data_IF_496705758681
#
_entry.id   IF_496705758681
#
_cell.length_a   1.000
_cell.length_b   1.000
_cell.length_c   1.000
_cell.angle_alpha   90.00
_cell.angle_beta   90.00
_cell.angle_gamma   90.00
#
_symmetry.space_group_name_H-M   'P 1'
#
loop_
_entity.id
_entity.type
_entity.pdbx_description
1 polymer ?
#
# COMPACT_ATOMS: atom_id res chain seq x y z
N UNK A 1 -15.99 -18.36 -1.65
CA UNK A 1 -14.83 -18.20 -2.50
C UNK A 1 -14.28 -17.15 -2.61
N UNK A 2 -14.41 -15.63 -2.80
CA UNK A 2 -14.10 -14.32 -3.02
C UNK A 2 -14.95 -13.68 -1.72
N UNK A 3 -15.78 -14.01 -0.78
CA UNK A 3 -16.83 -13.46 -0.14
C UNK A 3 -15.90 -13.51 1.17
N UNK A 4 -14.97 -14.86 1.13
CA UNK A 4 -13.79 -14.93 2.32
C UNK A 4 -12.57 -15.61 1.81
N UNK A 5 -12.08 -14.90 0.79
CA UNK A 5 -10.82 -14.83 0.61
C UNK A 5 -10.41 -13.83 0.27
N UNK A 6 -9.41 -13.09 1.05
CA UNK A 6 -8.78 -11.70 0.57
C UNK A 6 -7.99 -12.21 -0.33
N UNK A 7 -7.68 -11.30 -1.63
CA UNK A 7 -6.74 -11.40 -2.52
C UNK A 7 -6.01 -9.94 -1.96
N UNK A 8 -4.68 -10.04 -2.42
CA UNK A 8 -3.73 -9.10 -2.38
C UNK A 8 -2.36 -9.11 -3.60
N UNK A 9 -2.61 -8.25 -4.31
CA UNK A 9 -1.38 -7.97 -5.24
C UNK A 9 -0.45 -6.66 -4.89
N UNK A 10 0.52 -6.70 -4.81
CA UNK A 10 1.67 -5.33 -4.29
C UNK A 10 2.77 -5.45 -4.92
N UNK A 11 3.61 -4.93 -4.82
CA UNK A 11 4.94 -4.91 -4.97
C UNK A 11 5.54 -4.62 -3.66
N UNK A 12 6.95 -4.70 -3.18
CA UNK A 12 7.23 -4.56 -2.04
C UNK A 12 8.32 -3.73 -2.45
N UNK A 13 8.51 -2.74 -2.95
CA UNK A 13 9.98 -2.28 -3.15
C UNK A 13 9.75 -1.73 -4.93
N UNK A 14 9.71 -0.32 -5.02
CA UNK A 14 9.41 0.64 -6.16
C UNK A 14 11.01 0.93 -6.95
N UNK A 15 11.09 1.31 -7.96
CA UNK A 15 12.49 1.98 -8.34
C UNK A 15 12.46 3.20 -8.50
N UNK A 16 13.69 3.85 -8.62
CA UNK A 16 13.83 5.64 -8.34
C UNK A 16 13.46 6.17 -9.69
N UNK A 17 12.78 7.18 -9.64
CA UNK A 17 12.18 7.63 -10.88
C UNK A 17 12.66 8.19 -12.04
N UNK A 18 14.15 8.67 -11.16
CA UNK A 18 15.36 9.26 -12.06
C UNK A 18 16.52 7.73 -11.90
N UNK A 19 17.17 7.81 -13.62
CA UNK A 19 18.04 7.56 -13.79
C UNK A 19 19.46 7.27 -13.05
N UNK A 20 19.72 6.43 -12.53
CA UNK A 20 21.44 6.82 -11.71
C UNK A 20 22.69 6.78 -13.30
N UNK A 21 23.93 7.21 -12.04
CA UNK A 21 24.95 7.31 -13.20
C UNK A 21 25.57 5.63 -13.59
N UNK A 22 24.93 4.67 -13.22
CA UNK A 22 25.12 3.58 -13.96
C UNK A 22 24.35 2.97 -15.30
N UNK A 23 23.18 3.76 -15.77
CA UNK A 23 22.03 3.65 -16.34
C UNK A 23 21.37 2.97 -15.94
N UNK A 24 21.17 2.72 -14.20
CA UNK A 24 19.94 1.87 -13.91
C UNK A 24 19.23 2.67 -13.11
N UNK A 25 18.37 1.89 -11.78
CA UNK A 25 17.42 2.52 -11.19
C UNK A 25 17.56 2.09 -10.01
N UNK A 26 17.63 2.83 -9.04
CA UNK A 26 17.96 2.12 -7.68
C UNK A 26 16.74 1.80 -6.89
N UNK A 27 16.89 1.07 -5.88
CA UNK A 27 15.80 0.27 -4.84
C UNK A 27 15.06 1.53 -3.59
N UNK A 28 13.25 1.94 -3.81
CA UNK A 28 13.08 2.65 -3.85
C UNK A 28 11.70 2.04 -3.08
N UNK A 29 12.02 2.53 -1.45
CA UNK A 29 10.98 1.72 -0.83
C UNK A 29 9.93 3.17 -0.20
N UNK A 30 9.87 4.26 -1.27
CA UNK A 30 8.92 5.34 -0.50
C UNK A 30 7.94 5.40 -1.29
N UNK A 31 7.55 4.61 -2.55
CA UNK A 31 6.62 4.44 -2.75
C UNK A 31 6.02 3.29 -3.51
N UNK A 32 4.94 2.73 -3.46
CA UNK A 32 4.29 1.37 -4.13
C UNK A 32 2.88 1.31 -3.70
N UNK A 33 2.39 0.39 -5.06
CA UNK A 33 1.14 0.05 -4.58
C UNK A 33 0.86 -1.39 -4.10
N UNK A 34 -0.42 -0.94 -3.57
CA UNK A 34 -1.69 -2.29 -3.25
C UNK A 34 -2.88 -2.50 -3.95
N UNK A 35 -3.33 -4.03 -4.15
CA UNK A 35 -4.52 -3.55 -4.50
C UNK A 35 -4.91 -5.04 -3.82
N UNK A 36 -6.30 -4.73 -3.59
CA UNK A 36 -7.28 -5.88 -2.47
C UNK A 36 -8.60 -5.98 -3.35
N UNK A 37 -8.68 -7.17 -3.37
CA UNK A 37 -10.16 -7.95 -3.22
C UNK A 37 -10.45 -8.65 -2.74
N UNK A 38 -11.91 -9.19 -2.65
CA UNK A 38 -12.73 -10.17 -2.12
C UNK A 38 -12.58 -10.08 -0.60
N UNK A 39 -12.57 -10.54 0.85
CA UNK A 39 -13.06 -10.28 1.77
C UNK A 39 -13.84 -9.17 2.62
N UNK A 40 -14.59 -9.29 1.85
CA UNK A 40 -15.69 -7.86 2.13
C UNK A 40 -15.04 -6.32 1.91
N UNK A 41 -13.30 -6.39 1.36
CA UNK A 41 -13.21 -5.41 0.41
C UNK A 41 -14.20 -4.33 -0.08
N UNK A 42 -14.16 -3.01 0.12
CA UNK A 42 -15.33 -2.08 -0.71
C UNK A 42 -15.02 -1.97 -2.14
N UNK A 43 -15.87 -2.38 -3.35
CA UNK A 43 -15.70 -2.33 -4.47
C UNK A 43 -15.83 -0.77 -5.11
N UNK A 44 -14.95 -0.60 -6.06
CA UNK A 44 -14.78 0.35 -7.11
C UNK A 44 -14.80 1.80 -6.34
N UNK A 45 -13.18 1.76 -5.31
CA UNK A 45 -12.80 2.24 -4.81
C UNK A 45 -11.19 2.65 -4.96
N UNK A 46 -10.75 4.05 -5.39
CA UNK A 46 -9.91 4.49 -5.24
C UNK A 46 -9.21 5.08 -3.84
N UNK A 47 -7.40 4.63 -3.29
CA UNK A 47 -7.22 5.50 -1.84
C UNK A 47 -5.89 5.87 -2.42
N UNK A 48 -5.86 7.24 -1.91
CA UNK A 48 -4.38 7.82 -1.84
C UNK A 48 -4.15 8.23 -3.60
N UNK A 49 -3.15 8.67 -3.33
CA UNK A 49 -1.94 9.32 -4.81
C UNK A 49 -0.65 9.47 -4.97
N UNK A 50 0.23 9.20 -5.51
CA UNK A 50 1.58 9.60 -6.10
C UNK A 50 1.21 11.14 -6.66
N UNK A 51 2.77 11.14 -6.27
CA UNK A 51 3.16 12.48 -7.01
C UNK A 51 3.14 11.94 -8.70
N UNK A 52 3.40 13.18 -9.83
CA UNK A 52 3.45 12.51 -11.29
C UNK A 52 4.14 11.64 -11.62
N UNK A 53 5.72 11.58 -10.62
CA UNK A 53 6.45 10.39 -11.17
C UNK A 53 6.50 8.85 -10.67
N UNK A 54 5.56 8.96 -9.79
CA UNK A 54 5.69 7.74 -8.87
C UNK A 54 6.39 7.50 -7.39
N UNK A 55 6.72 8.85 -7.42
CA UNK A 55 8.35 8.49 -6.63
C UNK A 55 8.25 9.02 -4.94
N UNK A 56 6.80 9.35 -4.26
CA UNK A 56 6.56 9.59 -4.02
C UNK A 56 4.56 9.46 -3.14
N UNK A 57 4.35 8.70 -2.35
CA UNK A 57 3.00 9.62 -1.80
C UNK A 57 2.57 11.04 -1.42
N UNK A 58 1.62 11.47 -2.32
CA UNK A 58 0.98 12.94 -1.74
C UNK A 58 -0.52 12.99 -0.72
N UNK A 59 -1.43 12.20 -0.91
CA UNK A 59 -2.43 11.69 -0.31
C UNK A 59 -2.63 10.49 0.37
N UNK A 60 -2.78 11.03 1.56
CA UNK A 60 -3.35 9.79 2.94
C UNK A 60 -2.17 9.24 2.64
N UNK A 61 -0.85 9.35 3.18
CA UNK A 61 0.52 8.02 3.05
C UNK A 61 0.27 7.13 3.72
N UNK A 62 0.42 5.64 3.81
CA UNK A 62 -0.04 4.69 4.70
C UNK A 62 1.36 3.61 4.90
N UNK A 63 1.90 3.28 5.76
CA UNK A 63 2.61 2.21 6.07
C UNK A 63 2.55 0.95 5.77
N UNK A 64 3.69 0.69 5.92
CA UNK A 64 3.90 -0.88 6.06
C UNK A 64 3.15 -1.71 6.92
N UNK A 65 3.11 -1.01 8.22
CA UNK A 65 2.53 -1.13 9.01
C UNK A 65 1.07 -1.60 9.49
N UNK A 66 0.34 -0.24 8.85
CA UNK A 66 -0.95 -0.09 8.66
C UNK A 66 -2.09 -1.02 7.61
N UNK A 67 -1.10 -1.15 6.31
CA UNK A 67 -1.49 -2.39 5.34
C UNK A 67 -1.23 -3.82 5.74
N UNK A 68 -0.95 -4.05 6.86
CA UNK A 68 -0.44 -5.46 7.72
C UNK A 68 -1.87 -5.29 8.56
N UNK A 69 -1.59 -4.22 8.89
CA UNK A 69 -3.30 -3.93 10.46
C UNK A 69 -4.88 -4.38 9.43
N UNK A 70 -4.55 -3.96 8.13
CA UNK A 70 -5.32 -4.12 7.70
C UNK A 70 -5.46 -5.41 7.15
N UNK A 71 -4.75 -5.68 6.50
CA UNK A 71 -5.29 -7.21 5.51
C UNK A 71 -5.28 -8.23 7.28
N UNK A 72 -4.99 -8.10 8.54
CA UNK A 72 -5.31 -8.39 9.64
C UNK A 72 -6.53 -8.67 9.93
N UNK A 73 -7.31 -7.03 9.79
CA UNK A 73 -8.91 -7.19 10.21
C UNK A 73 -10.00 -7.45 8.95
N UNK A 74 -9.05 -7.62 8.25
CA UNK A 74 -10.25 -8.43 6.84
C UNK A 74 -10.16 -9.81 6.63
N UNK A 75 -8.95 -10.73 7.86
CA UNK A 75 -9.07 -12.10 7.55
C UNK A 75 -9.89 -12.09 9.33
N UNK A 76 -9.97 -11.40 10.10
CA UNK A 76 -10.40 -11.46 11.62
C UNK A 76 -9.97 -11.67 12.22
N UNK A 77 -8.13 -11.33 12.17
CA UNK A 77 -6.92 -11.39 13.34
C UNK A 77 -7.01 -9.70 13.35
N UNK A 78 -6.71 -10.12 15.32
CA UNK A 78 -6.61 -9.01 16.23
C UNK A 78 -5.13 -8.44 15.86
N UNK A 79 -4.69 -7.38 15.72
CA UNK A 79 -3.38 -7.35 15.21
C UNK A 79 -2.59 -6.35 16.01
N UNK A 80 -1.53 -7.20 16.61
CA UNK A 80 -0.95 -6.47 17.83
C UNK A 80 -0.31 -5.16 18.08
N UNK A 81 -1.18 -4.39 18.74
CA UNK A 81 0.19 -2.97 18.92
C UNK A 81 -0.77 -1.93 17.81
N UNK A 82 -1.25 -2.05 16.51
CA UNK A 82 -1.64 -1.04 15.92
C UNK A 82 -2.95 0.02 16.56
N UNK A 83 -2.52 1.31 16.10
CA UNK A 83 -3.05 2.34 16.26
C UNK A 83 -4.02 3.35 15.43
N UNK A 84 -4.32 2.06 14.04
CA UNK A 84 -4.99 2.35 13.67
C UNK A 84 -4.93 1.37 12.25
N UNK A 85 -5.96 1.36 11.98
CA UNK A 85 -6.96 0.61 10.70
C UNK A 85 -6.79 1.71 9.95
N UNK A 86 -7.02 1.33 8.09
CA UNK A 86 -7.47 2.04 7.15
C UNK A 86 -8.65 1.65 7.14
N UNK A 87 -9.87 1.93 7.54
CA UNK A 87 -11.24 1.28 7.37
C UNK A 87 -11.84 2.09 6.41
N UNK A 88 -12.51 1.95 4.76
CA UNK A 88 -12.70 0.81 4.53
C UNK A 88 -11.59 -0.01 3.56
N UNK A 89 -11.18 -1.34 3.51
CA UNK A 89 -10.94 -1.78 2.58
C UNK A 89 -11.33 -1.05 1.39
N UNK A 90 -9.90 -1.08 0.38
CA UNK A 90 -10.92 -0.36 -0.86
C UNK A 90 -10.15 -1.15 -1.84
N UNK A 91 -10.69 -1.16 -3.16
CA UNK A 91 -10.47 -2.32 -4.53
C UNK A 91 -9.64 -1.51 -5.43
N UNK A 92 -9.05 -0.67 -4.92
CA UNK A 92 -8.14 -0.23 -5.91
C UNK A 92 -7.25 1.04 -4.90
N UNK A 93 -6.29 0.45 -4.24
CA UNK A 93 -5.16 1.65 -4.00
C UNK A 93 -4.52 1.46 -5.04
N UNK A 94 -4.20 3.18 -5.22
CA UNK A 94 -3.47 3.75 -6.01
C UNK A 94 -2.60 4.46 -5.23
N UNK A 95 -1.23 3.78 -4.90
CA UNK A 95 0.27 3.66 -4.39
C UNK A 95 -0.08 4.96 -3.14
N UNK A 96 0.36 4.13 -2.07
CA UNK A 96 0.54 4.37 -0.92
C UNK A 96 1.86 3.09 -0.40
N UNK A 97 3.42 3.11 -0.48
CA UNK A 97 3.98 3.21 0.80
C UNK A 97 4.89 4.89 0.96
N UNK A 98 4.81 4.79 3.09
CA UNK A 98 5.60 5.78 2.75
C UNK A 98 6.98 4.86 3.99
N UNK A 99 7.93 4.62 4.19
CA UNK A 99 8.62 4.22 4.48
C UNK A 99 8.87 5.27 5.79
N UNK A 100 8.44 5.71 7.08
CA UNK A 100 8.33 6.81 8.35
C UNK A 100 9.93 6.14 8.54
N UNK A 101 11.30 5.57 8.09
CA UNK A 101 12.55 5.58 8.68
C UNK A 101 13.79 6.77 8.06
N UNK A 102 12.79 8.17 7.62
CA UNK A 102 13.97 9.06 6.83
C UNK A 102 13.73 10.14 7.74
N UNK A 103 14.05 10.04 8.66
CA UNK A 103 14.13 12.08 9.14
C UNK A 103 15.44 12.04 9.34
#
# INVERSE_FOLDING_TARGET
>A
MLDDTLVVLMGEMGRTPKVNKSAGRDHWTQCGFIVYTGAGVRRATVFGRSDKQAGWPVDFPVSSADHVATMYKLVGVDPPGCRSSIAPAVSTVRLLTANRSAA
#
